data_IF_273724448129
#
_entry.id   IF_273724448129
#
_cell.length_a   1.000
_cell.length_b   1.000
_cell.length_c   1.000
_cell.angle_alpha   90.00
_cell.angle_beta   90.00
_cell.angle_gamma   90.00
#
_symmetry.space_group_name_H-M   'P 1'
#
loop_
_entity.id
_entity.type
_entity.pdbx_description
1 polymer ?
#
# COMPACT_ATOMS: atom_id res chain seq x y z
N UNK A 1 -31.80 54.96 17.25
CA UNK A 1 -30.77 53.82 17.99
C UNK A 1 -30.15 52.76 17.05
N UNK A 2 -29.31 53.22 16.43
CA UNK A 2 -28.76 52.19 15.28
C UNK A 2 -27.39 51.59 16.22
N UNK A 3 -27.22 50.43 16.78
CA UNK A 3 -26.10 49.99 17.10
C UNK A 3 -24.78 49.57 15.86
N UNK A 4 -24.14 50.44 15.90
CA UNK A 4 -23.01 49.62 14.57
C UNK A 4 -22.20 48.52 15.61
N UNK A 5 -22.29 47.17 14.73
CA UNK A 5 -21.58 46.38 15.07
C UNK A 5 -19.92 46.65 15.00
N UNK A 6 -19.06 46.62 16.10
CA UNK A 6 -17.79 46.77 16.05
C UNK A 6 -16.66 45.55 15.08
N UNK A 7 -16.41 45.78 14.35
CA UNK A 7 -15.91 44.25 13.31
C UNK A 7 -14.41 44.69 14.44
N UNK A 8 -14.15 43.71 15.00
CA UNK A 8 -12.53 43.36 15.52
C UNK A 8 -11.95 43.02 14.33
N UNK A 9 -11.03 43.57 13.76
CA UNK A 9 -9.63 43.41 12.62
C UNK A 9 -9.46 42.44 13.97
N UNK A 10 -8.38 41.29 13.39
CA UNK A 10 -8.01 40.39 14.39
C UNK A 10 -6.60 40.61 13.74
N UNK A 11 -5.82 41.37 13.95
CA UNK A 11 -4.84 41.21 13.77
C UNK A 11 -3.55 40.03 14.37
N UNK A 12 -3.14 39.47 13.37
CA UNK A 12 -2.41 38.36 13.04
C UNK A 12 -0.90 38.50 13.59
N UNK A 13 -0.52 38.53 14.94
CA UNK A 13 0.54 38.76 15.61
C UNK A 13 1.56 37.56 15.51
N UNK A 14 3.04 37.34 14.85
CA UNK A 14 3.56 36.45 14.75
C UNK A 14 3.98 36.05 16.52
N UNK A 15 3.69 34.29 17.07
CA UNK A 15 3.56 34.19 18.04
C UNK A 15 4.00 32.85 17.71
N UNK A 16 5.10 32.24 18.30
CA UNK A 16 5.33 31.27 18.13
C UNK A 16 5.01 29.86 18.75
N UNK A 17 4.21 28.73 18.96
CA UNK A 17 4.15 27.54 19.49
C UNK A 17 4.73 26.43 19.26
N UNK A 18 5.20 25.87 19.91
CA UNK A 18 5.68 24.37 20.15
C UNK A 18 4.45 23.60 20.36
N UNK A 19 4.60 23.09 19.11
CA UNK A 19 3.15 22.10 18.30
C UNK A 19 3.59 20.71 18.76
N UNK A 20 4.24 20.12 19.36
CA UNK A 20 4.11 19.33 20.25
C UNK A 20 3.46 18.64 21.45
N UNK A 21 3.33 20.08 22.20
CA UNK A 21 2.52 20.38 23.31
C UNK A 21 0.78 20.21 22.83
N UNK A 22 0.34 20.20 21.43
CA UNK A 22 -0.83 20.15 20.88
C UNK A 22 -0.64 18.96 20.27
N UNK A 23 0.12 17.97 20.68
CA UNK A 23 -0.25 16.13 20.31
C UNK A 23 -0.73 15.33 21.33
N UNK A 24 -1.31 14.47 21.28
CA UNK A 24 -2.06 13.67 22.06
C UNK A 24 -1.28 12.65 22.04
N UNK A 25 -1.12 12.22 24.14
CA UNK A 25 -0.27 12.07 24.41
C UNK A 25 -0.36 10.05 24.25
N UNK A 26 -1.43 9.56 23.45
CA UNK A 26 -1.78 8.18 23.17
C UNK A 26 -1.38 8.38 22.37
N UNK A 27 -1.16 8.57 21.17
CA UNK A 27 -1.35 8.21 19.66
C UNK A 27 0.00 8.96 19.46
N UNK A 28 0.78 10.21 19.80
CA UNK A 28 1.95 10.77 19.37
C UNK A 28 1.46 11.43 17.64
N UNK A 29 0.72 11.85 17.79
CA UNK A 29 0.12 12.59 16.74
C UNK A 29 -0.67 13.71 16.64
N UNK A 30 -1.07 14.89 16.12
CA UNK A 30 -1.80 15.90 16.14
C UNK A 30 -3.19 15.75 16.78
N UNK A 31 -3.24 16.75 17.85
CA UNK A 31 -5.06 16.30 18.69
C UNK A 31 -6.15 16.65 17.29
N UNK A 32 -6.57 15.68 17.40
CA UNK A 32 -8.02 15.97 16.44
C UNK A 32 -9.18 16.02 16.19
N UNK A 33 -10.07 17.02 16.64
CA UNK A 33 -11.15 17.22 17.00
C UNK A 33 -12.30 15.78 17.07
N UNK A 34 -13.10 15.67 17.45
CA UNK A 34 -13.29 16.19 18.76
C UNK A 34 -12.12 16.16 19.69
N UNK A 35 -11.70 16.95 20.70
CA UNK A 35 -10.68 16.28 21.95
C UNK A 35 -11.27 16.59 23.13
N UNK A 36 -11.00 15.57 24.03
CA UNK A 36 -11.77 15.30 25.04
C UNK A 36 -10.64 15.63 26.15
N UNK A 37 -10.92 16.42 27.50
CA UNK A 37 -10.29 16.97 28.45
C UNK A 37 -10.61 16.28 30.00
N UNK A 38 -9.88 16.04 30.85
CA UNK A 38 -10.35 15.73 32.20
C UNK A 38 -10.32 16.39 33.21
N UNK A 39 -11.18 16.49 34.07
CA UNK A 39 -11.06 17.27 35.44
C UNK A 39 -9.56 18.19 35.75
N UNK A 40 -8.27 18.10 35.32
CA UNK A 40 -7.13 18.65 35.66
C UNK A 40 -6.75 19.26 34.49
N UNK A 41 -7.36 18.79 33.10
CA UNK A 41 -6.44 19.96 32.25
C UNK A 41 -6.14 19.23 30.88
N UNK A 42 -5.84 17.74 30.89
CA UNK A 42 -5.27 16.75 30.57
C UNK A 42 -6.04 16.24 29.11
N UNK A 43 -5.54 16.62 27.93
CA UNK A 43 -6.38 16.41 26.62
C UNK A 43 -5.62 15.30 25.88
N UNK A 44 -6.81 14.21 25.21
CA UNK A 44 -6.90 13.42 24.09
C UNK A 44 -7.60 13.01 22.92
N UNK A 45 -7.48 13.09 21.90
CA UNK A 45 -8.10 12.52 20.75
C UNK A 45 -9.75 11.70 21.21
N UNK A 46 -10.29 11.70 20.90
CA UNK A 46 -11.74 11.13 20.89
C UNK A 46 -11.70 9.55 20.59
N UNK A 47 -10.68 9.31 19.41
CA UNK A 47 -10.57 8.05 19.20
C UNK A 47 -9.32 7.72 20.04
N UNK A 48 -8.49 7.75 20.64
CA UNK A 48 -7.68 7.52 21.59
C UNK A 48 -8.65 6.81 22.84
N UNK A 49 -9.11 8.14 23.50
CA UNK A 49 -10.21 7.97 24.77
C UNK A 49 -10.91 6.81 24.64
N UNK A 50 -11.54 6.34 23.39
CA UNK A 50 -12.19 5.20 22.84
C UNK A 50 -11.03 3.83 23.13
N UNK A 51 -10.02 3.97 22.65
CA UNK A 51 -9.00 2.94 23.06
C UNK A 51 -8.13 2.91 24.76
N UNK A 52 -8.86 3.90 25.36
CA UNK A 52 -8.40 3.55 27.14
C UNK A 52 -9.22 2.26 27.44
N UNK A 53 -8.26 1.75 28.25
CA UNK A 53 -8.90 0.47 28.87
C UNK A 53 -10.30 1.41 30.28
N UNK A 54 -9.55 2.20 31.25
CA UNK A 54 -10.92 3.10 31.58
C UNK A 54 -11.14 4.13 31.41
N UNK A 55 -12.56 4.49 31.27
CA UNK A 55 -12.48 5.25 30.52
C UNK A 55 -12.89 6.67 31.46
N UNK A 56 -13.09 6.24 33.12
CA UNK A 56 -13.57 7.15 33.96
C UNK A 56 -12.26 7.25 34.94
N UNK A 57 -11.13 7.17 34.05
CA UNK A 57 -9.71 7.50 34.78
C UNK A 57 -8.61 7.96 33.71
N UNK A 58 -8.47 9.05 34.19
CA UNK A 58 -7.14 9.70 33.60
C UNK A 58 -5.76 8.95 33.23
N UNK A 59 -5.13 8.67 32.15
CA UNK A 59 -4.10 7.89 31.88
C UNK A 59 -2.70 8.86 32.32
N UNK A 60 -3.11 9.84 32.38
CA UNK A 60 -1.74 11.08 32.75
C UNK A 60 -1.40 11.02 34.26
N UNK A 61 -2.74 11.84 35.45
CA UNK A 61 -2.71 12.19 36.03
C UNK A 61 -3.48 10.86 36.80
N UNK A 62 -4.23 9.58 36.68
CA UNK A 62 -4.47 8.64 37.53
C UNK A 62 -5.02 8.84 38.50
N UNK A 63 -6.03 9.95 37.92
CA UNK A 63 -7.30 10.89 38.93
C UNK A 63 -8.91 10.13 38.40
N UNK A 64 -10.00 9.53 38.83
CA UNK A 64 -10.93 9.35 38.26
C UNK A 64 -11.69 10.79 38.00
N UNK A 65 -12.05 10.84 36.67
CA UNK A 65 -12.65 11.87 36.26
C UNK A 65 -13.33 11.51 34.96
N UNK A 66 -14.45 12.02 34.73
CA UNK A 66 -15.46 12.09 33.51
C UNK A 66 -14.67 13.00 32.37
N UNK A 67 -14.31 12.74 31.31
CA UNK A 67 -13.72 13.96 30.15
C UNK A 67 -14.54 14.01 29.40
N UNK A 68 -14.50 15.64 29.50
CA UNK A 68 -15.34 16.46 28.36
C UNK A 68 -14.49 16.79 27.38
N UNK A 69 -15.67 17.25 26.26
CA UNK A 69 -15.11 17.58 24.99
C UNK A 69 -14.58 19.69 25.34
N UNK A 70 -13.34 19.86 24.76
CA UNK A 70 -12.61 20.98 25.17
C UNK A 70 -12.79 21.66 23.88
N UNK A 71 -13.82 22.59 23.31
CA UNK A 71 -14.06 23.18 22.34
C UNK A 71 -12.74 24.29 22.01
N UNK A 72 -12.45 24.96 23.04
CA UNK A 72 -11.56 25.61 23.18
C UNK A 72 -10.17 25.19 22.29
N UNK A 73 -9.96 24.03 22.75
CA UNK A 73 -8.81 23.20 22.45
C UNK A 73 -8.71 22.99 20.75
N UNK A 74 -10.03 22.62 20.53
CA UNK A 74 -10.49 22.19 19.06
C UNK A 74 -10.29 23.66 18.08
N UNK A 75 -10.50 24.90 18.97
CA UNK A 75 -10.41 26.01 18.02
C UNK A 75 -9.06 26.33 17.60
N UNK A 76 -7.85 26.11 18.74
CA UNK A 76 -6.55 26.43 18.87
C UNK A 76 -6.11 25.39 17.81
N UNK A 77 -6.31 24.22 17.82
CA UNK A 77 -5.51 23.37 16.51
C UNK A 77 -6.31 23.68 15.30
N UNK A 78 -8.01 24.21 14.93
CA UNK A 78 -8.17 24.33 13.78
C UNK A 78 -7.39 25.91 13.53
N UNK A 79 -6.94 26.80 14.17
CA UNK A 79 -6.82 28.09 13.82
C UNK A 79 -4.92 27.86 13.53
N UNK A 80 -4.51 26.87 14.04
CA UNK A 80 -2.45 26.96 13.55
C UNK A 80 -2.63 26.51 12.25
N UNK A 81 -2.28 26.92 10.95
CA UNK A 81 -2.05 26.64 10.24
C UNK A 81 -0.16 26.07 10.14
N UNK A 82 0.15 25.03 9.74
CA UNK A 82 1.65 24.71 9.54
C UNK A 82 1.65 24.35 8.02
N UNK A 83 3.02 24.87 7.70
CA UNK A 83 3.78 24.24 6.20
C UNK A 83 3.75 22.96 6.22
N UNK A 84 3.24 22.14 4.86
CA UNK A 84 3.31 21.28 4.41
C UNK A 84 4.72 20.45 4.70
N UNK A 85 5.49 19.24 5.29
CA UNK A 85 6.30 18.99 5.74
C UNK A 85 7.00 18.56 4.16
N UNK A 86 6.34 18.58 3.19
CA UNK A 86 6.82 18.38 1.92
C UNK A 86 7.11 19.76 1.11
N UNK A 87 7.28 21.25 1.99
CA UNK A 87 7.67 21.72 1.47
C UNK A 87 8.70 22.43 0.41
N UNK A 88 9.86 21.30 1.42
CA UNK A 88 11.32 21.78 0.43
C UNK A 88 11.14 20.50 -1.38
N UNK A 89 10.22 20.08 -1.24
CA UNK A 89 10.03 19.25 -2.47
C UNK A 89 8.82 20.37 -3.20
N UNK A 90 8.22 21.67 -2.91
CA UNK A 90 7.68 22.24 -3.73
C UNK A 90 5.89 22.19 -3.37
N UNK A 91 5.80 21.84 -1.86
CA UNK A 91 4.65 22.09 -1.20
C UNK A 91 4.42 23.14 -0.91
N UNK A 92 3.33 24.10 -1.29
CA UNK A 92 2.85 25.70 -0.88
C UNK A 92 1.74 25.75 0.26
N UNK A 93 1.25 24.44 -0.10
CA UNK A 93 -0.15 23.99 1.19
C UNK A 93 0.48 24.32 2.45
N UNK A 94 -0.63 25.24 3.20
CA UNK A 94 -0.97 25.51 4.66
C UNK A 94 -1.72 24.58 5.03
N UNK A 95 -1.88 23.65 6.08
CA UNK A 95 -2.72 23.10 6.10
C UNK A 95 -3.09 23.28 8.00
N UNK A 96 -4.15 23.35 9.04
CA UNK A 96 -4.96 23.15 9.95
C UNK A 96 -3.55 22.07 10.63
N UNK A 97 -2.85 22.25 11.64
CA UNK A 97 -2.39 21.73 12.91
C UNK A 97 -2.97 19.86 12.47
N UNK A 98 -4.04 19.58 13.37
CA UNK A 98 -4.99 18.40 13.59
C UNK A 98 -4.60 17.80 12.41
N UNK A 99 -4.99 18.27 10.91
CA UNK A 99 -5.09 18.14 9.78
C UNK A 99 -3.54 17.17 8.61
N UNK A 100 -2.90 17.94 9.42
CA UNK A 100 -1.29 17.78 8.61
C UNK A 100 -0.42 16.39 8.09
N UNK A 101 -0.67 15.22 9.09
CA UNK A 101 -0.70 13.85 8.48
C UNK A 101 -1.60 13.53 7.71
N UNK A 102 -2.75 13.44 7.48
CA UNK A 102 -3.68 13.58 6.57
C UNK A 102 -3.33 14.25 5.07
N UNK A 103 -3.01 15.91 5.03
CA UNK A 103 -2.05 16.18 3.83
C UNK A 103 -0.95 15.53 3.41
N UNK A 104 -0.48 14.86 4.24
CA UNK A 104 1.07 14.59 4.09
C UNK A 104 0.71 13.01 3.44
N UNK A 105 -0.09 12.14 4.05
CA UNK A 105 -0.77 11.03 3.44
C UNK A 105 -1.00 11.40 1.61
N UNK A 106 -1.24 12.38 1.58
CA UNK A 106 -2.33 12.54 -0.01
C UNK A 106 -1.17 13.39 -0.74
N UNK A 107 -0.36 13.96 -0.35
CA UNK A 107 0.99 15.36 -0.87
C UNK A 107 1.34 15.02 -2.04
N UNK A 108 0.69 15.19 -3.06
CA UNK A 108 1.40 15.12 -4.79
C UNK A 108 2.51 15.90 -4.52
N UNK A 109 3.16 16.12 -3.50
CA UNK A 109 5.06 16.64 -4.20
C UNK A 109 5.62 15.51 -2.72
N UNK A 110 5.30 15.07 -2.21
CA UNK A 110 5.48 13.73 -1.71
C UNK A 110 6.73 12.91 -1.91
N UNK A 111 8.06 12.76 -1.90
CA UNK A 111 9.14 12.61 -2.56
C UNK A 111 9.25 10.96 -2.87
N UNK A 112 9.69 10.35 -3.53
CA UNK A 112 10.47 9.21 -3.91
C UNK A 112 11.63 8.85 -2.99
N UNK A 113 12.34 7.95 -2.99
CA UNK A 113 13.70 7.96 -2.09
C UNK A 113 14.90 7.14 -3.37
N UNK A 114 15.70 7.54 -3.31
CA UNK A 114 16.89 6.53 -4.29
C UNK A 114 17.10 5.29 -2.96
N UNK A 115 16.72 4.00 -3.95
CA UNK A 115 17.39 2.48 -3.17
C UNK A 115 18.76 1.99 -3.37
N UNK A 116 19.30 2.91 -3.87
CA UNK A 116 20.94 2.62 -4.09
C UNK A 116 21.75 2.87 -2.68
N UNK A 117 22.28 2.37 -1.55
CA UNK A 117 22.95 1.93 -0.19
C UNK A 117 23.43 3.34 0.10
N UNK A 118 23.78 4.30 0.76
CA UNK A 118 24.09 5.83 0.85
C UNK A 118 23.70 6.90 0.09
N UNK A 119 22.78 6.35 -0.98
CA UNK A 119 22.54 7.16 -1.57
C UNK A 119 21.27 7.86 -0.60
N UNK A 120 21.46 9.35 -0.54
CA UNK A 120 20.46 10.34 0.52
C UNK A 120 19.36 11.04 -0.72
N UNK A 121 19.19 10.57 -1.71
CA UNK A 121 18.12 11.31 -3.06
C UNK A 121 16.60 11.33 -2.40
N UNK A 122 16.24 12.11 -2.67
CA UNK A 122 14.48 12.41 -2.16
C UNK A 122 13.94 13.17 -3.70
N UNK A 123 13.38 13.23 -4.23
CA UNK A 123 12.25 13.72 -4.74
C UNK A 123 11.29 13.66 -6.05
N UNK A 124 10.67 14.16 -6.70
CA UNK A 124 9.85 13.29 -7.29
C UNK A 124 10.26 12.88 -8.10
N UNK A 125 9.26 11.53 -8.65
CA UNK A 125 9.61 10.59 -9.41
C UNK A 125 10.19 10.44 -10.70
N UNK A 126 9.41 11.41 -10.91
CA UNK A 126 10.57 12.15 -12.42
C UNK A 126 12.00 12.43 -12.41
N UNK A 127 12.10 12.83 -11.24
CA UNK A 127 13.54 13.63 -10.87
C UNK A 127 14.50 11.94 -10.44
N UNK A 128 13.64 11.20 -10.03
CA UNK A 128 14.38 10.00 -10.01
C UNK A 128 14.93 9.35 -10.71
N UNK A 129 14.23 9.22 -11.96
CA UNK A 129 14.47 8.82 -12.88
C UNK A 129 16.10 9.32 -13.90
N UNK A 130 16.28 10.83 -14.34
CA UNK A 130 17.16 11.49 -14.26
C UNK A 130 18.10 11.20 -12.84
N UNK A 131 17.92 11.03 -11.82
CA UNK A 131 18.72 10.92 -10.42
C UNK A 131 19.71 9.70 -11.34
N UNK A 132 18.89 8.26 -11.36
CA UNK A 132 19.27 7.19 -11.75
C UNK A 132 20.29 6.99 -12.75
N UNK A 133 19.93 7.68 -13.95
CA UNK A 133 20.90 7.61 -15.22
C UNK A 133 22.16 8.80 -14.49
N UNK A 134 22.17 9.94 -14.22
CA UNK A 134 23.15 10.71 -14.02
C UNK A 134 23.74 10.33 -12.78
N UNK A 135 23.37 9.94 -11.55
CA UNK A 135 23.96 9.80 -10.29
C UNK A 135 24.76 8.46 -10.40
N UNK A 136 24.17 7.35 -10.70
CA UNK A 136 24.43 6.07 -10.94
C UNK A 136 24.81 5.43 -11.96
N UNK A 137 24.38 5.90 -13.02
CA UNK A 137 25.14 5.36 -14.16
C UNK A 137 24.02 3.86 -14.71
N UNK A 138 22.81 4.17 -14.00
CA UNK A 138 21.75 3.61 -14.94
C UNK A 138 21.14 3.03 -16.04
N UNK A 139 20.95 2.57 -16.97
CA UNK A 139 20.08 2.24 -18.31
C UNK A 139 19.28 2.92 -18.37
N UNK A 140 18.94 4.04 -19.19
CA UNK A 140 17.65 4.49 -19.48
C UNK A 140 16.22 4.28 -18.93
N UNK A 141 15.20 4.32 -18.85
CA UNK A 141 13.91 3.75 -18.69
C UNK A 141 13.79 3.07 -20.02
N UNK A 142 13.40 2.13 -19.59
CA UNK A 142 12.62 1.48 -20.79
C UNK A 142 11.42 1.20 -21.12
N UNK A 143 11.06 1.76 -22.28
CA UNK A 143 9.09 2.21 -22.19
C UNK A 143 8.41 0.44 -22.55
N UNK A 144 7.59 0.24 -22.26
CA UNK A 144 6.50 -0.86 -22.66
C UNK A 144 5.19 -0.43 -22.84
N UNK A 145 4.26 -0.89 -23.24
CA UNK A 145 3.00 -0.96 -23.17
C UNK A 145 2.16 -1.68 -22.55
N UNK A 146 1.29 -1.56 -21.70
CA UNK A 146 0.44 -2.49 -20.87
C UNK A 146 -0.37 -3.47 -21.79
N UNK A 147 -0.32 -4.86 -21.27
CA UNK A 147 -0.74 -5.97 -21.63
C UNK A 147 0.15 -6.58 -22.69
N UNK A 148 1.26 -5.64 -22.94
CA UNK A 148 2.08 -6.43 -24.49
C UNK A 148 3.19 -6.54 -23.43
N UNK A 149 3.72 -8.37 -24.22
CA UNK A 149 4.94 -8.87 -23.07
C UNK A 149 6.20 -7.93 -24.22
N UNK A 150 7.12 -8.15 -23.12
CA UNK A 150 8.62 -7.60 -23.85
C UNK A 150 10.00 -8.31 -23.18
N UNK A 151 10.93 -8.89 -23.69
CA UNK A 151 11.62 -9.35 -23.11
C UNK A 151 12.99 -8.48 -22.48
N UNK A 152 13.39 -8.85 -21.73
CA UNK A 152 14.54 -8.23 -20.74
C UNK A 152 15.68 -9.47 -20.63
N UNK A 153 16.96 -9.10 -21.21
CA UNK A 153 18.03 -10.01 -20.90
C UNK A 153 18.24 -9.97 -19.21
N UNK A 154 18.60 -11.87 -18.80
CA UNK A 154 19.00 -11.71 -17.34
C UNK A 154 20.20 -11.41 -16.99
N UNK A 155 20.02 -10.55 -16.37
CA UNK A 155 21.26 -10.06 -15.90
C UNK A 155 20.94 -8.84 -14.28
N UNK A 156 21.96 -9.39 -13.44
CA UNK A 156 21.46 -8.56 -12.17
C UNK A 156 21.45 -6.85 -12.33
N UNK A 157 21.05 -6.33 -11.65
CA UNK A 157 20.67 -4.68 -11.22
C UNK A 157 19.42 -4.52 -11.17
N UNK A 158 19.12 -3.44 -10.86
CA UNK A 158 18.36 -2.84 -11.26
C UNK A 158 17.82 -1.61 -12.55
N UNK A 159 16.73 -1.77 -12.51
CA UNK A 159 15.82 -0.70 -14.35
C UNK A 159 15.09 -0.20 -13.93
N UNK A 160 14.58 0.84 -14.51
CA UNK A 160 13.26 1.46 -14.75
C UNK A 160 12.32 0.71 -15.97
N UNK A 161 11.31 0.65 -15.82
CA UNK A 161 10.48 0.57 -16.38
C UNK A 161 9.50 1.41 -16.79
N UNK A 162 8.84 2.61 -18.06
CA UNK A 162 8.17 3.18 -17.94
C UNK A 162 6.66 3.06 -18.60
N UNK A 163 5.61 2.77 -18.62
CA UNK A 163 4.44 2.59 -18.95
C UNK A 163 3.56 4.01 -19.57
N UNK A 164 4.30 3.97 -21.45
CA UNK A 164 3.86 4.46 -21.96
C UNK A 164 2.43 5.02 -22.07
N UNK A 165 1.47 4.66 -21.65
CA UNK A 165 0.06 4.57 -22.08
C UNK A 165 -0.13 5.73 -20.41
N UNK A 166 0.08 5.12 -19.52
CA UNK A 166 -0.33 5.73 -18.02
C UNK A 166 0.88 6.46 -17.59
N UNK A 167 2.38 6.86 -17.40
CA UNK A 167 3.46 7.45 -17.23
C UNK A 167 3.68 6.74 -16.21
N UNK A 168 3.47 6.17 -15.57
CA UNK A 168 3.77 5.19 -13.86
C UNK A 168 5.26 4.53 -14.47
N UNK A 169 6.04 4.81 -13.49
CA UNK A 169 7.35 4.09 -13.17
C UNK A 169 7.56 2.95 -12.42
N UNK A 170 7.73 1.55 -13.22
CA UNK A 170 8.27 0.24 -12.61
C UNK A 170 9.70 -0.02 -12.03
N UNK A 171 9.85 0.09 -11.11
CA UNK A 171 11.50 -0.44 -10.45
C UNK A 171 11.53 -2.19 -10.79
N UNK A 172 12.25 -2.38 -11.68
CA UNK A 172 12.35 -3.85 -11.86
C UNK A 172 14.10 -4.23 -11.53
N UNK A 173 13.84 -5.44 -10.79
CA UNK A 173 15.27 -5.30 -10.00
C UNK A 173 15.72 -7.11 -10.21
N UNK A 174 16.84 -7.27 -9.89
CA UNK A 174 17.37 -8.84 -9.96
C UNK A 174 18.92 -9.08 -9.16
N UNK A 175 18.18 -9.24 -8.22
CA UNK A 175 19.47 -9.98 -7.01
C UNK A 175 20.03 -11.31 -7.27
N UNK A 176 21.39 -11.10 -6.86
CA UNK A 176 21.32 -12.91 -6.47
C UNK A 176 20.33 -13.60 -4.85
N UNK A 177 20.17 -14.44 -5.45
CA UNK A 177 19.63 -15.11 -4.43
C UNK A 177 20.22 -16.67 -3.92
N UNK A 178 20.99 -16.62 -3.50
CA UNK A 178 21.97 -17.92 -3.24
C UNK A 178 21.73 -19.02 -4.18
N UNK A 179 21.94 -20.31 -3.72
CA UNK A 179 21.57 -21.34 -4.28
C UNK A 179 20.44 -21.56 -5.16
N UNK A 180 18.95 -20.43 -4.94
CA UNK A 180 18.27 -20.46 -6.23
C UNK A 180 18.44 -19.55 -7.42
N UNK A 181 19.68 -19.32 -7.18
CA UNK A 181 20.23 -18.49 -8.63
C UNK A 181 19.77 -16.79 -8.34
N UNK A 182 19.10 -16.39 -8.90
CA UNK A 182 18.25 -14.75 -8.84
C UNK A 182 17.37 -15.05 -8.34
N UNK A 183 16.93 -13.80 -7.97
CA UNK A 183 15.68 -13.49 -7.02
C UNK A 183 15.48 -12.01 -7.58
N UNK A 184 13.88 -11.90 -8.50
CA UNK A 184 13.59 -10.48 -9.00
C UNK A 184 12.67 -9.69 -7.90
N UNK A 185 12.43 -8.40 -8.50
CA UNK A 185 10.88 -7.85 -7.39
C UNK A 185 10.59 -6.73 -8.96
N UNK A 186 9.21 -6.64 -8.81
CA UNK A 186 9.07 -5.19 -9.75
C UNK A 186 8.03 -4.85 -8.63
N UNK A 187 8.25 -3.61 -8.83
CA UNK A 187 7.40 -2.36 -8.20
C UNK A 187 7.13 -1.08 -8.65
N UNK A 188 5.40 -0.74 -8.27
CA UNK A 188 5.54 0.32 -8.92
C UNK A 188 5.87 1.81 -7.89
N UNK A 189 6.74 2.98 -8.52
CA UNK A 189 7.55 3.79 -7.86
C UNK A 189 6.29 4.81 -8.18
N UNK A 190 5.75 4.96 -6.94
CA UNK A 190 4.77 6.09 -6.55
C UNK A 190 5.29 6.66 -5.21
N UNK A 191 4.82 7.64 -4.37
CA UNK A 191 4.94 8.36 -3.00
C UNK A 191 3.61 8.24 -2.14
N UNK A 192 2.78 7.36 -2.72
CA UNK A 192 1.54 7.30 -2.14
C UNK A 192 1.06 5.33 -2.61
N UNK A 193 1.13 4.88 -1.31
CA UNK A 193 1.01 3.68 -1.85
C UNK A 193 -0.77 3.60 -1.38
N UNK A 194 -1.40 3.26 -2.83
CA UNK A 194 -2.70 2.94 -2.75
C UNK A 194 -3.43 1.48 -2.46
N UNK A 195 -4.53 1.70 -1.34
CA UNK A 195 -4.73 0.29 -0.59
C UNK A 195 -4.59 -1.08 -1.35
N UNK A 196 -5.37 -0.77 -2.36
CA UNK A 196 -5.29 -1.86 -3.63
C UNK A 196 -4.34 -1.79 -4.46
N UNK A 197 -3.56 -2.98 -4.98
CA UNK A 197 -3.01 -3.22 -6.11
C UNK A 197 -3.36 -2.59 -7.63
N UNK A 198 -2.93 -1.79 -8.31
CA UNK A 198 -3.63 -0.84 -9.36
C UNK A 198 -2.80 -2.11 -10.61
N UNK A 199 -1.93 -2.10 -10.44
CA UNK A 199 -1.51 -3.68 -11.64
C UNK A 199 -1.07 -4.74 -11.28
N UNK A 200 -1.27 -5.85 -11.99
CA UNK A 200 -0.31 -7.15 -12.10
C UNK A 200 0.80 -7.41 -12.99
N UNK A 201 1.72 -8.24 -12.56
CA UNK A 201 2.95 -8.22 -13.51
C UNK A 201 2.80 -9.74 -13.67
N UNK A 202 3.12 -10.50 -15.07
CA UNK A 202 3.15 -11.98 -15.35
C UNK A 202 4.70 -11.30 -15.84
N UNK A 203 5.49 -12.33 -15.12
CA UNK A 203 6.86 -12.33 -15.48
C UNK A 203 7.19 -13.87 -15.67
N UNK A 204 8.01 -14.54 -16.68
CA UNK A 204 8.56 -15.55 -17.55
C UNK A 204 9.70 -15.85 -17.77
N UNK A 205 10.36 -17.07 -17.12
CA UNK A 205 11.39 -17.34 -17.52
C UNK A 205 11.21 -18.46 -18.83
N UNK A 206 12.36 -18.16 -20.17
CA UNK A 206 12.84 -18.43 -21.02
C UNK A 206 13.73 -19.38 -21.17
N UNK A 207 14.48 -21.06 -21.07
CA UNK A 207 15.54 -21.30 -21.80
C UNK A 207 15.55 -22.06 -22.84
N UNK A 208 15.48 -21.12 -23.90
CA UNK A 208 15.55 -21.77 -25.46
C UNK A 208 16.70 -23.38 -25.58
N UNK A 209 17.70 -23.07 -24.77
CA UNK A 209 18.64 -24.12 -24.95
C UNK A 209 18.16 -25.74 -24.67
N UNK A 210 17.13 -25.39 -23.35
CA UNK A 210 16.36 -26.70 -22.31
C UNK A 210 14.89 -26.90 -22.85
N UNK A 211 14.28 -25.77 -23.02
CA UNK A 211 12.93 -25.51 -23.93
C UNK A 211 12.21 -25.17 -22.30
N UNK A 212 12.93 -25.11 -21.16
CA UNK A 212 12.48 -24.75 -20.18
C UNK A 212 11.94 -23.39 -19.81
N UNK A 213 10.44 -23.20 -19.19
CA UNK A 213 9.87 -22.29 -19.51
C UNK A 213 8.87 -21.93 -17.86
N UNK A 214 9.02 -21.14 -17.13
CA UNK A 214 8.19 -20.88 -16.08
C UNK A 214 7.70 -20.10 -15.95
N UNK A 215 6.81 -19.06 -14.99
CA UNK A 215 6.12 -17.95 -14.68
C UNK A 215 5.41 -17.98 -13.47
N UNK A 216 5.59 -16.50 -13.03
CA UNK A 216 5.29 -15.97 -12.14
C UNK A 216 4.13 -14.77 -12.06
N UNK A 217 3.30 -15.02 -11.27
CA UNK A 217 1.94 -13.87 -11.92
C UNK A 217 1.75 -13.05 -10.57
N UNK A 218 1.65 -11.87 -10.37
CA UNK A 218 1.19 -11.26 -9.08
C UNK A 218 1.27 -10.20 -8.79
N UNK A 219 0.38 -9.63 -8.13
CA UNK A 219 0.00 -8.21 -8.00
C UNK A 219 1.35 -6.97 -7.59
N UNK A 220 1.80 -5.99 -8.38
CA UNK A 220 2.59 -5.14 -8.22
C UNK A 220 2.25 -4.40 -6.82
N UNK A 221 3.38 -4.53 -5.86
CA UNK A 221 3.56 -3.26 -4.55
C UNK A 221 3.83 -1.31 -4.95
N UNK A 222 2.96 -1.43 -4.41
CA UNK A 222 3.26 0.67 -4.89
C UNK A 222 4.57 0.86 -3.51
N UNK A 223 5.77 1.70 -3.76
CA UNK A 223 6.65 1.94 -2.64
C UNK A 223 7.31 3.31 -2.88
N UNK A 224 7.09 4.15 -2.24
CA UNK A 224 8.00 5.50 -2.44
C UNK A 224 9.96 5.21 -2.20
N UNK A 225 9.53 4.14 -1.55
CA UNK A 225 11.07 3.71 -1.11
C UNK A 225 12.15 4.85 0.65
N UNK A 226 11.14 5.00 0.86
CA UNK A 226 11.11 5.52 1.84
C UNK A 226 12.27 4.84 2.87
N UNK A 227 12.41 3.80 2.84
CA UNK A 227 13.70 3.20 3.72
C UNK A 227 15.26 3.28 3.08
N UNK A 228 15.22 4.03 1.95
CA UNK A 228 16.42 4.68 1.11
C UNK A 228 16.65 3.26 0.51
N UNK A 229 16.16 2.34 0.24
CA UNK A 229 16.57 0.61 0.13
C UNK A 229 14.83 -0.10 -0.59
N UNK A 230 14.90 -1.31 -1.15
CA UNK A 230 14.21 -2.18 -1.48
C UNK A 230 13.35 -2.61 -0.57
N UNK A 231 12.34 -2.86 0.05
CA UNK A 231 11.95 -3.34 0.48
C UNK A 231 12.40 -5.30 1.12
N UNK A 232 12.24 -5.98 1.98
CA UNK A 232 12.95 -6.72 2.12
C UNK A 232 12.19 -8.00 1.95
N UNK A 233 11.07 -7.89 1.84
CA UNK A 233 9.66 -8.85 1.43
C UNK A 233 9.40 -8.89 -0.34
N UNK A 234 10.46 -7.90 -0.78
CA UNK A 234 9.80 -7.48 -2.90
C UNK A 234 9.87 -8.64 -3.32
N UNK A 235 10.38 -9.81 -3.27
CA UNK A 235 11.25 -10.52 -4.70
C UNK A 235 9.98 -11.29 -5.17
N UNK A 236 9.45 -11.37 -5.83
CA UNK A 236 8.22 -12.53 -6.28
C UNK A 236 8.15 -13.25 -7.62
N UNK A 237 9.74 -13.45 -7.92
CA UNK A 237 10.27 -14.64 -8.97
C UNK A 237 11.30 -14.55 -8.69
N UNK A 238 11.46 -15.91 -8.77
CA UNK A 238 13.04 -16.65 -9.22
C UNK A 238 13.30 -17.07 -10.50
N UNK A 239 14.66 -16.65 -10.88
CA UNK A 239 15.48 -17.14 -12.03
C UNK A 239 16.06 -17.95 -12.33
N UNK A 240 16.19 -19.03 -12.16
CA UNK A 240 17.00 -20.16 -12.15
C UNK A 240 18.30 -20.21 -12.78
N UNK A 241 19.45 -20.72 -11.99
CA UNK A 241 20.72 -20.90 -12.70
C UNK A 241 20.22 -21.68 -14.07
N UNK A 242 21.21 -21.14 -15.34
CA UNK A 242 21.23 -21.61 -15.88
C UNK A 242 22.98 -22.32 -16.54
N UNK A 243 23.21 -23.42 -16.90
CA UNK A 243 24.77 -23.99 -16.70
C UNK A 243 25.29 -23.42 -18.50
N UNK A 244 24.08 -22.85 -19.15
CA UNK A 244 24.50 -22.19 -20.61
C UNK A 244 24.15 -20.70 -21.24
N UNK A 245 24.82 -20.61 -21.84
CA UNK A 245 24.97 -19.09 -22.17
C UNK A 245 24.09 -18.27 -22.24
N UNK A 246 24.45 -17.21 -21.78
CA UNK A 246 23.25 -16.32 -21.10
C UNK A 246 22.24 -15.43 -22.36
N UNK A 247 22.40 -15.61 -23.34
CA UNK A 247 21.97 -15.27 -24.53
C UNK A 247 20.90 -16.34 -24.90
N UNK A 248 21.01 -17.67 -24.48
CA UNK A 248 19.74 -18.78 -24.62
C UNK A 248 18.32 -18.41 -23.78
N UNK A 249 18.53 -17.57 -22.39
CA UNK A 249 17.52 -17.25 -21.46
C UNK A 249 17.20 -15.97 -22.12
N UNK A 250 15.36 -15.43 -21.68
CA UNK A 250 15.21 -14.66 -21.21
C UNK A 250 14.24 -14.65 -20.29
N UNK A 251 14.07 -13.19 -20.06
CA UNK A 251 12.61 -12.77 -19.31
C UNK A 251 12.08 -12.14 -19.83
N UNK A 252 10.47 -12.45 -19.62
CA UNK A 252 9.66 -11.85 -20.57
C UNK A 252 8.39 -11.51 -19.66
N UNK A 253 8.33 -10.10 -19.75
CA UNK A 253 7.27 -9.65 -18.74
C UNK A 253 6.07 -8.97 -19.00
N UNK A 254 5.10 -8.75 -18.71
CA UNK A 254 3.79 -8.20 -19.23
C UNK A 254 3.43 -7.66 -17.95
N UNK A 255 2.89 -6.28 -18.04
CA UNK A 255 1.81 -5.71 -17.18
C UNK A 255 0.74 -5.08 -17.52
N UNK A 256 -0.37 -5.27 -16.32
CA UNK A 256 -1.80 -5.20 -16.97
C UNK A 256 -2.33 -4.62 -15.96
N UNK A 257 -3.40 -3.71 -15.97
CA UNK A 257 -4.21 -2.36 -14.97
C UNK A 257 -5.20 -3.58 -14.31
N UNK A 258 -5.42 -3.92 -13.20
CA UNK A 258 -6.71 -4.54 -12.65
C UNK A 258 -7.65 -3.61 -12.90
N UNK A 259 -8.33 -4.89 -13.93
CA UNK A 259 -9.49 -3.96 -14.18
C UNK A 259 -10.80 -4.07 -13.08
N UNK A 260 -11.55 -3.18 -12.78
CA UNK A 260 -12.51 -3.02 -11.90
C UNK A 260 -13.40 -3.87 -12.84
N UNK A 261 -13.68 -5.39 -12.44
CA UNK A 261 -14.75 -6.00 -12.90
C UNK A 261 -16.27 -5.56 -12.69
N UNK A 262 -16.06 -4.81 -13.36
CA UNK A 262 -18.23 -4.26 -13.28
C UNK A 262 -18.81 -5.88 -13.20
N UNK A 263 -19.25 -5.51 -11.78
CA UNK A 263 -20.23 -6.59 -11.47
C UNK A 263 -21.18 -6.79 -12.74
N UNK A 264 -20.95 -7.98 -13.19
CA UNK A 264 -21.37 -8.88 -15.02
C UNK A 264 -22.27 -9.66 -13.78
N UNK A 265 -22.63 -9.81 -12.71
CA UNK A 265 -23.06 -11.49 -12.72
C UNK A 265 -24.27 -10.64 -11.53
N UNK A 266 -25.41 -10.58 -12.38
CA UNK A 266 -26.68 -10.23 -12.47
C UNK A 266 -27.55 -10.35 -13.28
N UNK A 267 -27.48 -10.53 -14.49
CA UNK A 267 -28.69 -10.63 -15.25
C UNK A 267 -28.55 -11.62 -16.54
N UNK A 268 -27.46 -12.83 -16.43
CA UNK A 268 -27.86 -14.11 -16.81
C UNK A 268 -28.91 -15.28 -16.14
N UNK A 269 -29.08 -15.03 -14.87
CA UNK A 269 -29.92 -15.98 -14.37
C UNK A 269 -31.20 -15.88 -14.43
N UNK A 270 -31.63 -14.61 -15.14
CA UNK A 270 -33.28 -14.81 -15.51
C UNK A 270 -33.96 -14.82 -16.72
N UNK A 271 -33.32 -15.39 -17.61
CA UNK A 271 -33.46 -15.54 -19.06
C UNK A 271 -33.23 -17.08 -19.32
N UNK A 272 -32.92 -17.84 -18.70
CA UNK A 272 -33.40 -19.74 -18.42
C UNK A 272 -34.36 -20.13 -17.59
N UNK A 273 -35.34 -19.47 -16.84
CA UNK A 273 -36.14 -20.11 -16.24
C UNK A 273 -37.59 -19.48 -16.80
N UNK A 274 -37.58 -19.49 -17.71
CA UNK A 274 -39.25 -19.20 -18.13
C UNK A 274 -39.26 -20.13 -19.47
N UNK A 275 -38.66 -21.50 -19.42
CA UNK A 275 -38.85 -22.64 -20.58
C UNK A 275 -38.83 -24.03 -19.92
N UNK A 276 -39.13 -24.22 -18.48
CA UNK A 276 -39.82 -25.33 -18.30
C UNK A 276 -41.18 -25.58 -17.40
N UNK A 277 -42.02 -25.40 -17.79
CA UNK A 277 -43.38 -25.55 -17.37
C UNK A 277 -44.07 -27.58 -16.70
N UNK A 278 -43.71 -27.37 -15.36
CA UNK A 278 -44.15 -28.62 -14.94
C UNK A 278 -45.14 -28.44 -13.95
N UNK A 279 -46.73 -28.64 -14.35
CA UNK A 279 -47.73 -29.00 -13.36
C UNK A 279 -47.61 -30.23 -13.63
N UNK A 280 -48.14 -30.79 -12.25
CA UNK A 280 -48.71 -32.24 -12.50
C UNK A 280 -47.38 -33.66 -13.03
N UNK A 281 -47.32 -34.42 -11.83
CA UNK A 281 -47.83 -35.14 -11.52
C UNK A 281 -47.05 -35.67 -10.25
N UNK A 282 -48.19 -35.63 -8.89
CA UNK A 282 -47.67 -36.10 -7.62
C UNK A 282 -46.87 -38.09 -7.73
N UNK A 283 -46.73 -38.66 -6.78
CA UNK A 283 -46.66 -39.70 -5.80
C UNK A 283 -45.28 -40.40 -5.62
N UNK A 284 -45.00 -40.42 -4.09
CA UNK A 284 -44.25 -41.00 -3.09
C UNK A 284 -42.62 -41.66 -4.14
N UNK A 285 -42.20 -41.01 -3.02
CA UNK A 285 -40.54 -41.38 -1.75
C UNK A 285 -40.23 -40.30 -1.30
N UNK A 286 -40.11 -41.23 0.27
CA UNK A 286 -39.67 -40.03 1.57
C UNK A 286 -37.67 -40.08 1.19
N UNK A 287 -37.50 -39.06 2.28
CA UNK A 287 -35.80 -38.42 2.29
C UNK A 287 -34.89 -39.35 2.87
N UNK A 288 -33.58 -39.44 1.99
CA UNK A 288 -32.03 -39.35 2.21
C UNK A 288 -31.60 -38.23 2.38
N UNK A 289 -31.55 -37.78 4.25
CA UNK A 289 -30.64 -36.70 4.47
C UNK A 289 -28.90 -37.64 4.66
N UNK A 290 -27.95 -37.24 4.56
CA UNK A 290 -26.74 -37.56 4.74
C UNK A 290 -25.83 -36.86 3.15
N UNK A 291 -24.82 -36.20 3.40
CA UNK A 291 -24.02 -36.23 4.56
C UNK A 291 -22.69 -34.97 3.96
N UNK A 292 -22.56 -33.89 4.37
CA UNK A 292 -21.56 -32.95 4.15
C UNK A 292 -20.49 -32.42 4.96
N UNK A 293 -20.43 -33.45 6.25
CA UNK A 293 -19.58 -33.10 7.54
C UNK A 293 -18.51 -34.41 7.49
N UNK A 294 -18.17 -35.48 6.43
CA UNK A 294 -16.98 -36.03 6.56
C UNK A 294 -15.96 -36.06 5.89
N UNK A 295 -15.19 -35.28 5.45
CA UNK A 295 -13.74 -35.53 4.41
C UNK A 295 -12.92 -34.34 5.01
N UNK A 296 -12.73 -34.47 6.23
CA UNK A 296 -11.51 -33.79 6.99
C UNK A 296 -11.12 -35.00 7.74
N UNK A 297 -10.41 -36.34 7.05
CA UNK A 297 -9.43 -36.73 8.23
C UNK A 297 -9.10 -38.42 7.52
N UNK A 298 -9.04 -38.13 6.33
CA UNK A 298 -8.23 -39.33 5.79
C UNK A 298 -6.57 -39.92 4.66
N UNK A 299 -6.18 -38.63 5.21
CA UNK A 299 -4.63 -38.78 5.71
C UNK A 299 -3.90 -38.82 6.67
N UNK A 300 -4.02 -39.93 7.58
CA UNK A 300 -2.90 -40.11 8.47
C UNK A 300 -2.86 -41.74 9.26
N UNK A 301 -2.06 -42.20 8.85
CA UNK A 301 -1.14 -44.10 8.83
C UNK A 301 -1.05 -44.24 7.94
N UNK A 302 -0.30 -44.48 7.21
CA UNK A 302 0.10 -45.97 6.54
C UNK A 302 1.44 -45.81 5.95
N UNK A 303 2.27 -45.98 7.24
CA UNK A 303 3.89 -46.34 6.94
C UNK A 303 4.15 -46.96 8.23
N UNK A 304 4.15 -48.58 8.25
CA UNK A 304 4.65 -49.42 9.09
C UNK A 304 5.74 -50.04 8.10
N UNK A 305 6.97 -49.83 8.63
CA UNK A 305 7.73 -50.83 8.35
C UNK A 305 8.01 -52.12 9.17
N UNK A 306 8.00 -53.21 8.77
CA UNK A 306 8.34 -54.22 9.39
C UNK A 306 9.65 -54.27 9.44
N UNK A 307 10.69 -55.13 10.88
CA UNK A 307 11.89 -55.76 11.04
C UNK A 307 12.19 -56.89 10.56
N UNK A 308 13.30 -57.28 9.65
CA UNK A 308 13.51 -58.30 9.71
C UNK A 308 14.22 -59.24 10.63
N UNK A 309 14.03 -60.90 10.51
CA UNK A 309 14.78 -61.71 11.74
C UNK A 309 15.86 -61.38 11.67
#
# INVERSE_FOLDING_TARGET
MEQSAGQRSSVATNATVDLEVLDCTVCCHPLKPPVLQCGVGHVICSPCHGKLPDKNRCHLCAMDTEYKRCFAVEQIVRSILVPCRNAGYGCDAQTAYHDSDRHEDECPHAPCFCPEPGCGFAGATTSLLAHFTRGHGWPPAMEFRRATAFDLQVQEGKRVLRDVDGGHLFLFDVAPAGPAGLAGAVLLLEPHAGAKPRFECRVAFHCRATGWRQSSEFSVRSTALSGGSLPADCYAFVVPRVAHPPATASIIVSVREVSKKRQRNGDIRQHLKSRVNFDSWGLFLAPITSNVYTLIRTIKYRLKIKPIS
#
